data_IF_359515761631
#
_entry.id   IF_359515761631
#
_cell.length_a   1.000
_cell.length_b   1.000
_cell.length_c   1.000
_cell.angle_alpha   90.00
_cell.angle_beta   90.00
_cell.angle_gamma   90.00
#
_symmetry.space_group_name_H-M   'P 1'
#
loop_
_entity.id
_entity.type
_entity.pdbx_description
1 polymer ?
#
# COMPACT_ATOMS: atom_id res chain seq x y z
N UNK A 1 23.23 2.32 2.60
CA UNK A 1 21.96 1.81 3.52
C UNK A 1 20.82 0.96 2.24
N UNK A 2 20.94 -0.25 2.48
CA UNK A 2 20.25 -1.24 1.60
C UNK A 2 19.20 -1.85 2.31
N UNK A 3 17.46 -1.40 1.98
CA UNK A 3 16.66 -2.57 3.16
C UNK A 3 16.24 -3.63 1.82
N UNK A 4 16.26 -4.76 2.69
CA UNK A 4 16.57 -6.06 1.69
C UNK A 4 14.94 -6.98 2.39
N UNK A 5 14.24 -6.98 1.43
CA UNK A 5 13.12 -8.27 1.96
C UNK A 5 13.32 -9.45 0.76
N UNK A 6 13.92 -10.75 0.77
CA UNK A 6 13.85 -11.59 0.50
C UNK A 6 12.87 -12.01 -0.26
N UNK A 7 11.05 -12.23 0.42
CA UNK A 7 10.16 -12.25 -0.12
C UNK A 7 8.99 -11.91 0.53
N UNK A 8 7.77 -10.59 -0.19
CA UNK A 8 6.89 -10.49 0.32
C UNK A 8 5.89 -11.26 -0.02
N UNK A 9 4.48 -10.66 0.78
CA UNK A 9 3.20 -11.30 -0.23
C UNK A 9 2.34 -10.09 -0.02
N UNK A 10 2.18 -9.29 -0.82
CA UNK A 10 0.73 -8.32 -1.25
C UNK A 10 0.47 -8.75 -2.60
N UNK A 11 -0.44 -7.71 -2.38
CA UNK A 11 -1.30 -6.95 -3.70
C UNK A 11 -0.84 -5.67 -4.28
N UNK A 12 -0.46 -4.82 -3.38
CA UNK A 12 -0.34 -3.47 -3.45
C UNK A 12 1.37 -3.74 -3.82
N UNK A 13 1.75 -3.18 -5.62
CA UNK A 13 2.87 -2.69 -5.60
C UNK A 13 3.22 -1.87 -6.42
N UNK A 14 4.36 -1.80 -6.89
CA UNK A 14 5.11 -0.37 -7.32
C UNK A 14 5.99 -1.09 -8.97
N UNK A 15 5.54 0.05 -9.85
CA UNK A 15 6.52 -0.41 -11.09
C UNK A 15 7.64 0.09 -11.13
N UNK A 16 8.95 -0.45 -10.67
CA UNK A 16 10.26 0.56 -11.37
C UNK A 16 10.48 1.49 -12.42
N UNK A 17 11.24 2.64 -12.08
CA UNK A 17 11.91 3.38 -13.51
C UNK A 17 12.28 2.59 -14.68
N UNK A 18 12.00 1.39 -14.41
CA UNK A 18 12.45 -0.02 -15.10
C UNK A 18 11.20 -0.52 -16.03
N UNK A 19 10.44 -0.98 -15.38
CA UNK A 19 8.95 -0.82 -15.89
C UNK A 19 8.77 -2.64 -14.88
N UNK A 20 9.40 -2.62 -13.76
CA UNK A 20 9.74 -3.78 -13.11
C UNK A 20 8.94 -3.59 -11.66
N UNK A 21 8.40 -4.80 -11.53
CA UNK A 21 7.52 -4.86 -10.23
C UNK A 21 7.56 -5.26 -8.82
N UNK A 22 7.82 -4.38 -7.83
CA UNK A 22 7.70 -4.70 -6.37
C UNK A 22 6.94 -4.05 -5.20
N UNK A 23 7.08 -4.92 -4.05
CA UNK A 23 6.10 -4.57 -3.08
C UNK A 23 6.50 -3.27 -2.75
N UNK A 24 5.21 -2.48 -2.47
CA UNK A 24 5.15 -1.54 -1.51
C UNK A 24 5.86 -0.94 -0.86
N UNK A 25 5.83 -1.98 0.06
CA UNK A 25 6.69 -1.56 1.67
C UNK A 25 8.17 -1.80 1.28
N UNK A 26 8.47 -2.45 0.13
CA UNK A 26 9.75 -2.65 0.18
C UNK A 26 10.12 -1.04 -0.42
N UNK A 27 9.89 -0.23 -1.18
CA UNK A 27 9.67 0.90 -2.27
C UNK A 27 9.90 1.78 -1.16
N UNK A 28 8.70 2.03 0.11
CA UNK A 28 8.94 2.81 1.24
C UNK A 28 10.30 2.68 2.34
N UNK A 29 10.89 2.09 2.45
CA UNK A 29 11.87 1.60 2.97
C UNK A 29 13.10 1.95 2.10
N UNK A 30 13.06 1.95 0.64
CA UNK A 30 13.90 2.70 -0.52
C UNK A 30 14.08 3.63 0.15
N UNK A 31 13.08 4.78 -0.12
CA UNK A 31 12.64 6.07 0.38
C UNK A 31 13.12 6.58 1.28
N UNK A 32 12.46 5.83 2.68
CA UNK A 32 13.28 5.90 3.75
C UNK A 32 14.66 5.81 3.63
N UNK A 33 15.21 4.82 3.26
CA UNK A 33 17.16 4.64 3.04
C UNK A 33 17.65 5.80 2.61
N UNK A 34 16.95 6.86 1.45
CA UNK A 34 16.93 7.75 0.55
C UNK A 34 17.56 7.21 -0.55
N UNK A 35 17.57 6.09 -0.73
CA UNK A 35 17.86 5.24 -2.32
C UNK A 35 16.89 4.81 -3.47
N UNK A 36 17.17 4.30 -4.68
CA UNK A 36 16.18 4.07 -5.84
C UNK A 36 15.43 2.84 -5.43
N UNK A 37 14.15 2.59 -5.21
CA UNK A 37 13.45 1.69 -5.46
C UNK A 37 14.24 0.36 -6.81
N UNK A 38 14.59 -0.58 -6.06
CA UNK A 38 15.53 -1.40 -7.20
C UNK A 38 14.97 -2.69 -6.48
N UNK A 39 14.17 -4.01 -8.08
CA UNK A 39 13.93 -5.14 -7.49
C UNK A 39 15.21 -5.98 -6.75
N UNK A 40 16.24 -6.07 -6.59
CA UNK A 40 16.98 -6.63 -5.76
C UNK A 40 16.65 -6.36 -4.62
N UNK A 41 16.01 -5.49 -3.74
CA UNK A 41 15.38 -5.15 -2.51
C UNK A 41 14.23 -6.15 -2.10
N UNK A 42 13.44 -6.53 -2.86
CA UNK A 42 12.27 -7.49 -2.95
C UNK A 42 12.28 -8.63 -4.00
N UNK A 43 13.08 -9.77 -4.22
CA UNK A 43 13.08 -10.26 -5.53
C UNK A 43 12.58 -11.49 -5.64
N UNK A 44 11.59 -11.64 -4.57
CA UNK A 44 10.22 -12.44 -4.52
C UNK A 44 9.11 -11.50 -4.37
N UNK A 45 8.06 -11.48 -5.35
CA UNK A 45 6.74 -11.08 -4.51
C UNK A 45 5.83 -11.56 -4.94
N UNK A 46 5.25 -12.40 -4.34
CA UNK A 46 3.75 -12.96 -3.68
C UNK A 46 2.32 -12.44 -3.78
N UNK A 47 1.69 -12.55 -4.82
CA UNK A 47 0.52 -11.73 -5.39
C UNK A 47 -0.89 -12.91 -5.27
N UNK A 48 -1.19 -13.25 -4.22
CA UNK A 48 -2.70 -13.68 -3.95
C UNK A 48 -3.22 -13.75 -4.82
N UNK A 49 -3.86 -15.12 -5.23
CA UNK A 49 -4.68 -15.25 -6.59
C UNK A 49 -6.23 -15.62 -6.09
N UNK A 50 -6.19 -16.15 -4.77
CA UNK A 50 -7.11 -17.09 -3.84
C UNK A 50 -6.96 -18.67 -3.79
N UNK A 51 -7.53 -19.45 -3.54
CA UNK A 51 -8.10 -20.84 -3.29
C UNK A 51 -6.50 -21.28 -2.92
N UNK A 52 -5.79 -21.06 -2.47
CA UNK A 52 -4.32 -20.96 -2.23
C UNK A 52 -3.47 -21.09 -2.89
N UNK A 53 -3.77 -20.31 -4.07
CA UNK A 53 -2.50 -20.14 -4.93
C UNK A 53 -2.47 -18.29 -4.93
N UNK A 54 -0.85 -18.06 -5.25
CA UNK A 54 -0.19 -16.82 -6.16
C UNK A 54 0.40 -16.57 -6.65
N UNK A 55 0.21 -15.83 -7.77
CA UNK A 55 1.59 -15.17 -8.52
C UNK A 55 2.83 -14.89 -8.36
N UNK A 56 3.43 -15.63 -8.43
CA UNK A 56 4.99 -15.19 -8.52
C UNK A 56 5.76 -13.86 -9.41
N UNK A 57 5.62 -13.07 -8.65
CA UNK A 57 6.46 -12.19 -9.41
C UNK A 57 7.79 -12.17 -8.70
N UNK A 58 9.20 -12.27 -10.04
CA UNK A 58 10.58 -12.88 -9.95
C UNK A 58 11.38 -11.79 -10.53
N UNK A 59 11.98 -11.01 -9.46
CA UNK A 59 13.10 -9.88 -10.09
C UNK A 59 12.13 -9.00 -10.91
N UNK A 60 10.82 -8.85 -10.85
CA UNK A 60 10.57 -7.19 -11.25
C UNK A 60 9.19 -7.95 -12.17
N UNK A 61 9.44 -9.34 -12.92
CA UNK A 61 8.55 -9.82 -13.96
C UNK A 61 7.82 -10.85 -13.45
N UNK A 62 6.19 -11.06 -14.10
CA UNK A 62 5.67 -12.08 -13.84
C UNK A 62 6.48 -13.86 -14.10
N UNK A 63 6.59 -14.13 -13.69
CA UNK A 63 6.73 -16.10 -13.51
C UNK A 63 6.36 -16.93 -14.04
N UNK A 64 5.09 -17.32 -12.58
CA UNK A 64 4.61 -18.87 -12.92
C UNK A 64 2.92 -18.41 -11.42
N UNK A 65 2.22 -18.59 -11.36
CA UNK A 65 1.30 -19.14 -10.58
C UNK A 65 1.18 -20.41 -9.91
N UNK A 66 1.66 -20.45 -8.57
CA UNK A 66 1.88 -21.42 -7.57
C UNK A 66 0.98 -21.81 -6.61
N UNK A 67 0.43 -22.81 -6.52
CA UNK A 67 -0.14 -23.86 -5.24
C UNK A 67 0.88 -23.65 -4.20
N UNK A 68 0.17 -23.36 -2.66
CA UNK A 68 1.12 -23.64 -1.46
C UNK A 68 1.61 -24.54 -1.23
N UNK A 69 1.09 -25.60 -2.57
CA UNK A 69 1.49 -27.13 -2.11
C UNK A 69 2.97 -27.27 -3.61
N UNK A 70 2.83 -26.12 -4.39
CA UNK A 70 3.73 -26.69 -5.71
C UNK A 70 5.02 -25.74 -5.63
N UNK A 71 5.12 -24.83 -4.27
CA UNK A 71 5.82 -23.87 -4.03
C UNK A 71 7.36 -24.72 -3.60
N UNK A 72 7.25 -25.69 -3.50
CA UNK A 72 8.63 -26.51 -3.07
C UNK A 72 9.45 -26.91 -4.46
N UNK A 73 8.55 -26.81 -5.55
CA UNK A 73 9.17 -26.61 -6.89
C UNK A 73 9.59 -26.22 -7.44
N UNK A 74 9.71 -24.97 -6.78
CA UNK A 74 10.30 -23.38 -7.71
C UNK A 74 11.36 -22.94 -6.44
N UNK A 75 11.43 -23.65 -5.31
CA UNK A 75 12.27 -22.90 -3.96
C UNK A 75 13.38 -22.66 -4.61
N UNK A 76 14.39 -23.52 -5.41
CA UNK A 76 15.89 -23.62 -5.58
C UNK A 76 15.94 -22.05 -6.70
N UNK A 77 15.84 -21.70 -7.84
CA UNK A 77 15.17 -20.75 -8.39
C UNK A 77 15.08 -19.52 -7.44
N UNK A 78 13.62 -19.49 -6.74
CA UNK A 78 13.50 -18.33 -5.97
C UNK A 78 15.00 -17.69 -4.87
N UNK A 79 15.50 -19.11 -4.18
CA UNK A 79 16.69 -19.06 -3.21
C UNK A 79 17.47 -18.68 -4.35
N UNK A 80 18.04 -18.69 -5.33
CA UNK A 80 19.31 -18.23 -6.21
C UNK A 80 19.06 -17.12 -6.45
N UNK A 81 17.23 -16.41 -6.86
CA UNK A 81 17.65 -15.23 -7.09
C UNK A 81 17.50 -14.56 -5.50
N UNK A 82 16.86 -14.51 -4.76
CA UNK A 82 17.73 -13.88 -3.11
C UNK A 82 19.17 -13.86 -3.03
N UNK A 83 19.59 -15.08 -3.04
CA UNK A 83 21.22 -15.12 -2.85
C UNK A 83 21.76 -14.04 -3.94
N UNK A 84 21.69 -14.02 -5.24
CA UNK A 84 22.24 -12.91 -6.32
C UNK A 84 21.71 -11.50 -6.12
N UNK A 85 20.50 -11.32 -5.19
CA UNK A 85 20.06 -10.08 -5.41
C UNK A 85 20.89 -9.59 -3.81
N UNK A 86 21.31 -10.08 -2.58
CA UNK A 86 21.53 -10.21 -1.60
C UNK A 86 23.10 -9.56 -1.93
N UNK A 87 24.11 -10.55 -2.61
CA UNK A 87 25.18 -10.24 -2.74
C UNK A 87 25.46 -9.04 -3.56
N UNK A 88 24.66 -8.45 -4.69
CA UNK A 88 24.52 -7.67 -5.12
C UNK A 88 24.13 -5.75 -4.74
N UNK A 89 23.57 -6.30 -3.89
CA UNK A 89 23.35 -5.26 -2.50
C UNK A 89 24.28 -4.90 -1.73
N UNK A 90 24.95 -5.95 -1.34
CA UNK A 90 25.97 -5.95 0.09
C UNK A 90 26.97 -5.34 -1.13
N UNK A 91 27.17 -5.60 -2.14
CA UNK A 91 28.65 -5.35 -3.12
C UNK A 91 28.40 -3.64 -2.90
N UNK A 92 27.09 -3.32 -2.80
CA UNK A 92 26.82 -1.34 -2.93
C UNK A 92 26.66 -0.65 -1.98
N UNK A 93 26.75 -1.18 -0.35
CA UNK A 93 25.89 -1.00 0.61
C UNK A 93 26.70 -1.16 1.68
N UNK A 94 26.94 -0.35 2.46
CA UNK A 94 28.10 -0.36 3.64
C UNK A 94 26.92 -1.84 4.78
N UNK A 95 25.81 -1.40 4.73
CA UNK A 95 24.77 -2.09 5.78
C UNK A 95 23.11 -2.54 5.06
N UNK A 96 22.78 -3.80 4.91
CA UNK A 96 22.17 -4.21 4.74
C UNK A 96 20.57 -4.24 6.03
N UNK A 97 19.51 -3.17 6.16
CA UNK A 97 18.79 -4.20 6.73
C UNK A 97 17.68 -5.03 6.07
N UNK A 98 17.91 -6.53 7.04
CA UNK A 98 17.05 -7.53 6.73
C UNK A 98 15.59 -7.66 7.40
N UNK A 99 14.87 -7.23 6.80
CA UNK A 99 13.40 -7.59 7.02
C UNK A 99 12.98 -8.93 7.19
N UNK A 100 12.35 -9.72 8.23
CA UNK A 100 11.85 -10.87 8.20
C UNK A 100 10.36 -10.65 7.71
N UNK A 101 9.54 -11.91 6.79
CA UNK A 101 8.42 -12.06 6.77
C UNK A 101 7.52 -12.71 7.93
N UNK A 102 6.43 -12.35 8.62
CA UNK A 102 5.69 -13.29 9.17
C UNK A 102 6.47 -13.71 10.87
N UNK A 103 6.04 -14.31 11.17
CA UNK A 103 6.83 -15.44 12.42
C UNK A 103 7.94 -15.83 11.71
N UNK A 104 9.15 -16.04 12.70
CA UNK A 104 10.09 -16.37 12.01
C UNK A 104 10.22 -18.19 13.08
N UNK A 105 8.88 -18.51 13.51
CA UNK A 105 8.97 -19.70 14.24
C UNK A 105 7.40 -20.82 13.47
N UNK A 106 7.97 -20.96 12.10
CA UNK A 106 6.66 -21.14 11.65
C UNK A 106 7.38 -22.61 11.37
N UNK A 107 6.99 -23.64 12.32
CA UNK A 107 7.27 -24.75 12.44
C UNK A 107 7.26 -25.66 11.12
N UNK A 108 6.21 -25.38 10.28
CA UNK A 108 5.69 -26.55 9.14
C UNK A 108 5.98 -25.47 7.82
N UNK A 109 6.50 -24.73 8.12
CA UNK A 109 7.07 -23.96 7.09
C UNK A 109 9.05 -23.70 7.11
N UNK A 110 9.43 -24.33 7.95
CA UNK A 110 11.01 -24.36 8.31
C UNK A 110 11.96 -24.93 7.64
N UNK A 111 11.63 -26.04 6.90
CA UNK A 111 12.47 -26.97 5.82
C UNK A 111 12.25 -26.11 4.34
N UNK A 112 10.68 -25.17 4.64
CA UNK A 112 10.23 -24.24 3.31
C UNK A 112 10.41 -22.84 2.94
N UNK A 113 11.22 -22.14 4.12
CA UNK A 113 11.24 -20.63 4.21
C UNK A 113 12.46 -20.20 3.46
N UNK A 114 12.34 -18.95 2.98
CA UNK A 114 13.38 -18.02 2.40
C UNK A 114 13.59 -16.87 2.79
N UNK A 115 12.32 -16.88 3.66
CA UNK A 115 12.35 -14.99 4.40
C UNK A 115 12.64 -14.72 5.71
N UNK A 116 12.93 -15.45 6.29
CA UNK A 116 13.29 -15.47 8.01
C UNK A 116 14.96 -15.67 8.58
N UNK A 117 14.56 -17.49 8.74
CA UNK A 117 15.96 -17.72 9.74
C UNK A 117 17.13 -18.19 8.67
N UNK A 118 16.53 -18.83 7.55
CA UNK A 118 16.89 -19.05 6.60
C UNK A 118 17.71 -18.00 5.89
N UNK A 119 17.41 -17.43 5.91
CA UNK A 119 18.03 -15.82 5.28
C UNK A 119 19.20 -15.02 6.55
N UNK A 120 19.02 -15.26 7.75
CA UNK A 120 19.79 -14.60 8.60
C UNK A 120 21.32 -15.74 8.44
N UNK A 121 20.85 -17.03 8.19
CA UNK A 121 22.11 -18.53 8.80
C UNK A 121 22.42 -17.99 7.49
N UNK A 122 22.33 -18.01 6.79
CA UNK A 122 23.00 -17.96 5.02
C UNK A 122 23.79 -16.79 5.30
N UNK A 123 23.51 -15.62 5.27
CA UNK A 123 24.10 -14.25 5.26
C UNK A 123 24.62 -13.91 6.73
N UNK A 124 24.41 -14.75 8.03
CA UNK A 124 25.28 -14.02 8.62
C UNK A 124 24.44 -13.14 9.41
N UNK A 125 23.35 -12.97 9.67
CA UNK A 125 23.06 -11.71 9.69
C UNK A 125 22.76 -11.47 11.82
N UNK A 126 23.27 -10.82 12.26
CA UNK A 126 22.22 -10.46 13.60
C UNK A 126 20.67 -10.22 13.54
N UNK A 127 20.35 -10.69 14.42
CA UNK A 127 18.84 -11.04 14.54
C UNK A 127 17.99 -10.06 15.77
N UNK A 128 17.12 -9.00 15.57
CA UNK A 128 16.07 -8.82 16.72
C UNK A 128 14.87 -8.92 16.50
N UNK A 129 13.98 -9.14 17.52
CA UNK A 129 13.05 -10.11 17.60
C UNK A 129 12.01 -8.55 17.49
N UNK A 130 10.99 -8.27 16.99
CA UNK A 130 10.21 -6.74 17.14
C UNK A 130 8.90 -7.56 17.37
N UNK A 131 8.06 -7.30 18.83
CA UNK A 131 6.95 -7.90 19.10
C UNK A 131 5.99 -6.89 19.51
N UNK A 132 4.70 -6.49 18.59
CA UNK A 132 3.90 -6.10 18.75
C UNK A 132 2.89 -5.81 20.01
N UNK A 133 2.90 -4.62 20.99
CA UNK A 133 2.70 -4.56 22.12
C UNK A 133 0.85 -4.38 22.63
N UNK A 134 0.51 -4.02 21.13
CA UNK A 134 -1.00 -3.13 21.17
C UNK A 134 -2.20 -4.62 20.79
N UNK A 135 -1.28 -5.64 20.36
CA UNK A 135 -1.89 -6.95 20.31
C UNK A 135 -2.06 -7.77 21.40
N UNK A 136 -1.78 -7.31 22.30
CA UNK A 136 -1.21 -8.04 23.49
C UNK A 136 -0.13 -9.57 23.68
N UNK A 137 -0.02 -9.66 24.76
CA UNK A 137 0.70 -10.75 24.83
C UNK A 137 2.09 -11.23 24.29
N UNK A 138 2.70 -9.65 23.94
CA UNK A 138 3.73 -9.67 23.67
C UNK A 138 5.05 -10.93 23.61
N UNK A 139 5.37 -10.49 25.28
CA UNK A 139 6.25 -11.45 26.04
C UNK A 139 5.90 -13.17 25.87
N UNK A 140 5.22 -13.56 26.38
CA UNK A 140 5.09 -14.48 25.37
C UNK A 140 5.02 -14.87 24.10
N UNK A 141 4.96 -13.96 23.21
CA UNK A 141 5.05 -14.04 21.61
C UNK A 141 6.82 -14.29 21.33
N UNK A 142 7.52 -13.70 22.03
CA UNK A 142 8.67 -13.59 21.97
C UNK A 142 9.42 -14.38 22.62
N UNK A 143 9.21 -15.15 23.62
CA UNK A 143 9.48 -15.99 24.46
C UNK A 143 9.09 -17.32 23.56
N UNK A 144 8.32 -17.37 23.42
CA UNK A 144 7.55 -18.58 22.72
C UNK A 144 8.11 -18.68 20.90
N UNK A 145 8.29 -17.65 20.29
CA UNK A 145 9.30 -17.59 19.15
C UNK A 145 10.70 -18.15 19.17
N UNK A 146 10.99 -17.48 20.39
CA UNK A 146 12.79 -17.98 21.07
C UNK A 146 12.92 -19.85 21.14
N UNK A 147 11.84 -19.89 21.99
CA UNK A 147 12.09 -21.26 22.52
C UNK A 147 11.36 -22.58 21.39
N UNK A 148 10.87 -22.00 20.09
CA UNK A 148 10.66 -22.92 18.79
C UNK A 148 11.98 -22.99 17.94
N UNK A 149 12.88 -21.87 18.25
CA UNK A 149 14.17 -21.38 17.27
C UNK A 149 14.82 -22.96 18.00
N UNK A 150 15.63 -22.90 16.95
CA UNK A 150 16.70 -23.84 16.91
C UNK A 150 17.74 -23.61 17.46
N UNK A 151 19.04 -23.98 18.59
CA UNK A 151 20.03 -23.61 18.85
C UNK A 151 20.94 -22.64 18.14
N UNK A 152 21.01 -22.92 17.07
CA UNK A 152 21.74 -22.10 15.92
C UNK A 152 21.18 -21.01 15.95
N UNK A 153 19.70 -21.14 15.31
CA UNK A 153 18.71 -19.95 15.15
C UNK A 153 19.07 -18.54 16.25
N UNK A 154 18.65 -19.53 17.29
CA UNK A 154 18.69 -18.87 18.53
C UNK A 154 19.51 -17.95 18.57
N UNK A 155 20.89 -18.49 18.79
CA UNK A 155 22.21 -17.86 18.50
C UNK A 155 22.27 -16.68 17.85
N UNK A 156 21.49 -16.36 17.04
CA UNK A 156 21.35 -15.37 15.96
C UNK A 156 20.59 -13.97 16.44
N UNK A 157 19.55 -14.33 17.16
CA UNK A 157 18.85 -13.55 18.20
C UNK A 157 19.56 -12.86 19.16
N UNK A 158 20.15 -11.59 18.98
CA UNK A 158 20.74 -10.64 19.44
C UNK A 158 20.10 -9.77 20.86
N UNK A 159 18.64 -9.56 20.50
CA UNK A 159 17.68 -8.49 21.94
C UNK A 159 16.48 -8.83 20.94
N UNK A 160 15.79 -7.92 21.45
CA UNK A 160 14.45 -7.73 21.56
C UNK A 160 13.90 -5.81 21.13
N UNK A 161 12.96 -5.78 20.45
CA UNK A 161 12.46 -4.30 20.55
C UNK A 161 10.84 -4.34 20.34
N UNK A 162 10.31 -3.78 21.70
CA UNK A 162 9.10 -3.52 21.88
C UNK A 162 8.53 -2.72 20.86
N UNK A 163 7.76 -2.86 20.16
CA UNK A 163 7.04 -1.35 19.60
C UNK A 163 5.27 -1.41 20.05
N UNK A 164 5.02 0.03 19.73
CA UNK A 164 3.70 0.32 19.68
C UNK A 164 3.20 0.38 21.02
N UNK A 165 3.91 0.86 21.75
CA UNK A 165 3.93 1.45 23.62
C UNK A 165 2.66 2.47 23.78
N UNK A 166 1.82 2.09 24.29
CA UNK A 166 1.58 3.14 25.44
C UNK A 166 1.39 2.75 26.84
N UNK A 167 1.52 4.24 27.38
CA UNK A 167 1.58 4.37 29.06
C UNK A 167 3.32 4.73 29.43
N UNK A 168 3.07 4.65 30.79
CA UNK A 168 4.37 4.74 31.49
C UNK A 168 5.25 3.71 31.62
N UNK A 169 6.24 3.79 30.71
CA UNK A 169 7.50 3.12 30.48
C UNK A 169 8.05 2.09 31.55
N UNK A 170 8.00 3.21 33.24
CA UNK A 170 8.40 2.20 34.66
C UNK A 170 7.82 1.40 34.57
N UNK A 171 5.82 1.20 34.39
CA UNK A 171 5.08 0.14 34.77
C UNK A 171 5.68 -0.88 33.52
N UNK A 172 6.36 -1.19 32.50
CA UNK A 172 6.37 -2.03 31.90
C UNK A 172 8.03 -2.75 31.74
N UNK A 173 8.74 -2.16 33.02
CA UNK A 173 10.41 -2.29 33.27
C UNK A 173 10.44 -4.00 34.05
N UNK A 174 9.22 -4.08 34.97
CA UNK A 174 9.19 -5.63 35.55
C UNK A 174 9.39 -6.71 34.35
N UNK A 175 8.59 -6.27 33.44
CA UNK A 175 8.07 -7.23 32.25
C UNK A 175 9.64 -7.41 31.38
N UNK A 176 9.81 -6.19 31.02
CA UNK A 176 11.84 -6.19 30.36
C UNK A 176 12.76 -7.00 30.80
N UNK A 177 12.28 -7.04 32.71
CA UNK A 177 13.38 -7.85 33.19
C UNK A 177 13.16 -9.47 32.75
N UNK A 178 11.68 -9.95 33.43
CA UNK A 178 11.37 -10.90 33.41
C UNK A 178 11.34 -11.80 31.88
N UNK A 179 11.84 -10.67 31.04
CA UNK A 179 11.71 -11.15 28.72
C UNK A 179 13.35 -11.60 29.20
N UNK A 180 13.84 -10.59 29.68
CA UNK A 180 15.17 -10.71 29.97
C UNK A 180 15.90 -12.83 30.25
N UNK A 181 15.54 -12.31 31.59
CA UNK A 181 15.57 -13.54 32.51
C UNK A 181 14.95 -15.06 31.57
N UNK A 182 13.97 -15.00 31.17
CA UNK A 182 13.20 -16.39 30.47
C UNK A 182 14.00 -16.34 28.76
N UNK A 183 14.93 -15.48 28.75
CA UNK A 183 15.57 -15.33 27.40
C UNK A 183 17.26 -15.50 27.21
N UNK A 184 17.54 -16.03 28.10
CA UNK A 184 19.06 -16.61 28.29
C UNK A 184 19.64 -14.69 28.68
N UNK A 185 19.17 -14.04 29.15
CA UNK A 185 19.45 -12.61 29.97
C UNK A 185 20.05 -11.78 28.57
N UNK A 186 19.25 -11.96 27.69
CA UNK A 186 19.57 -11.20 26.08
C UNK A 186 18.41 -9.50 25.97
N UNK A 187 19.00 -8.78 25.42
CA UNK A 187 18.90 -7.24 25.99
C UNK A 187 17.24 -6.96 25.22
N UNK A 188 16.08 -6.41 26.05
CA UNK A 188 15.47 -5.34 25.10
C UNK A 188 15.93 -4.21 24.66
N UNK A 189 16.51 -3.76 23.71
CA UNK A 189 17.05 -2.79 23.37
C UNK A 189 16.11 -1.27 23.14
N UNK A 190 14.89 -1.67 23.18
CA UNK A 190 13.93 -0.25 23.12
C UNK A 190 13.08 -0.36 22.98
N UNK A 191 12.06 0.24 23.57
CA UNK A 191 10.39 0.08 23.65
C UNK A 191 9.78 1.64 23.07
N UNK A 192 9.70 1.07 21.60
CA UNK A 192 9.07 2.53 20.75
C UNK A 192 7.59 2.49 21.21
N UNK A 193 7.38 4.14 20.94
CA UNK A 193 6.07 4.47 21.73
C UNK A 193 5.27 4.54 20.68
N UNK A 194 3.31 4.36 20.86
CA UNK A 194 2.61 4.40 19.47
C UNK A 194 2.81 6.16 18.79
N UNK A 195 3.27 5.88 17.54
CA UNK A 195 3.24 7.30 17.23
C UNK A 195 1.61 7.25 16.50
N UNK A 196 1.48 8.72 16.81
CA UNK A 196 -0.22 9.31 16.43
C UNK A 196 0.25 9.21 14.55
N UNK A 197 -1.15 9.52 13.77
CA UNK A 197 -0.73 10.25 12.60
C UNK A 197 0.98 10.21 11.92
N UNK A 198 1.44 9.18 11.33
CA UNK A 198 2.33 8.28 11.13
C UNK A 198 2.19 8.60 9.72
N UNK A 199 2.20 9.86 8.36
CA UNK A 199 2.29 9.44 7.16
C UNK A 199 3.26 8.85 6.42
N UNK A 200 3.10 7.34 6.81
CA UNK A 200 4.19 6.40 6.52
C UNK A 200 2.50 5.85 5.44
N UNK A 201 3.15 5.79 4.25
CA UNK A 201 2.30 4.13 3.54
C UNK A 201 2.02 3.06 4.10
N UNK A 202 0.77 2.22 4.22
CA UNK A 202 0.37 1.45 4.69
C UNK A 202 0.76 0.14 3.91
N UNK A 203 0.76 -0.77 4.87
CA UNK A 203 1.20 -2.08 3.68
C UNK A 203 0.62 -2.90 2.95
N UNK A 204 -0.65 -3.20 3.80
CA UNK A 204 -2.05 -4.03 3.29
C UNK A 204 -3.20 -3.16 4.05
N UNK A 205 -4.24 -3.76 2.76
CA UNK A 205 -5.72 -3.31 2.62
C UNK A 205 -6.20 -3.77 3.86
N UNK A 206 -5.34 -5.11 4.88
CA UNK A 206 -6.24 -5.96 5.72
C UNK A 206 -6.02 -5.01 7.22
N UNK A 207 -4.87 -3.67 7.01
CA UNK A 207 -5.32 -2.51 7.83
C UNK A 207 -5.94 -1.41 7.53
N UNK A 208 -6.92 -2.01 6.47
CA UNK A 208 -8.05 -0.50 6.37
C UNK A 208 -9.02 -0.87 7.57
N UNK A 209 -8.97 -0.19 8.76
CA UNK A 209 -9.90 -1.02 9.64
C UNK A 209 -10.90 -0.01 9.21
N UNK A 210 -12.30 -0.16 10.04
CA UNK A 210 -13.26 0.62 10.19
C UNK A 210 -13.44 1.71 11.10
N UNK A 211 -12.57 2.66 10.09
CA UNK A 211 -13.03 4.06 10.50
C UNK A 211 -13.74 4.45 11.18
N UNK A 212 -14.18 4.48 12.43
CA UNK A 212 -15.33 5.42 13.37
C UNK A 212 -15.91 6.38 12.57
N UNK A 213 -17.37 7.00 12.91
CA UNK A 213 -17.57 7.92 12.56
C UNK A 213 -16.72 9.08 12.69
N UNK A 214 -16.33 9.85 11.39
CA UNK A 214 -15.30 11.10 11.22
C UNK A 214 -15.41 11.53 12.98
N UNK A 215 -14.20 12.20 12.64
CA UNK A 215 -13.44 13.16 13.43
C UNK A 215 -13.85 14.08 12.26
N UNK A 216 -14.39 15.55 12.81
CA UNK A 216 -14.94 16.47 12.33
C UNK A 216 -14.28 17.27 11.05
N UNK A 217 -14.07 16.96 10.08
CA UNK A 217 -13.27 17.36 8.80
C UNK A 217 -14.19 18.27 8.25
N UNK A 218 -13.96 19.48 7.99
CA UNK A 218 -14.82 19.92 6.61
C UNK A 218 -15.53 19.70 5.45
N UNK A 219 -14.64 18.05 5.18
CA UNK A 219 -14.58 17.01 4.26
C UNK A 219 -14.87 16.09 4.06
N UNK A 220 -16.06 15.48 4.04
CA UNK A 220 -15.84 13.88 4.04
C UNK A 220 -15.93 13.03 3.06
N UNK A 221 -14.95 11.74 2.87
CA UNK A 221 -15.20 11.10 1.63
C UNK A 221 -14.89 10.18 1.98
N UNK A 222 -15.83 9.00 1.20
CA UNK A 222 -15.65 7.79 1.43
C UNK A 222 -15.40 6.76 0.19
N UNK A 223 -14.13 6.35 0.67
CA UNK A 223 -14.00 5.23 -0.10
C UNK A 223 -14.44 3.97 -0.46
N UNK A 224 -14.62 3.34 -1.41
CA UNK A 224 -16.10 2.52 -1.11
C UNK A 224 -14.27 1.00 -0.90
N UNK A 225 -14.80 -0.01 -0.05
CA UNK A 225 -13.56 -1.18 -0.10
C UNK A 225 -14.30 -2.36 -0.65
N UNK A 226 -13.58 -1.87 -1.69
CA UNK A 226 -14.00 -3.26 -2.89
C UNK A 226 -13.44 -4.38 -2.32
N UNK A 227 -13.50 -5.48 -2.81
CA UNK A 227 -13.15 -6.91 -2.61
C UNK A 227 -12.28 -6.85 -3.29
N UNK A 228 -10.84 -7.51 -2.56
CA UNK A 228 -9.70 -7.36 -3.98
C UNK A 228 -8.88 -5.96 -4.42
N UNK A 229 -9.51 -4.91 -3.52
CA UNK A 229 -9.21 -3.67 -3.31
C UNK A 229 -7.36 -3.29 -3.57
N UNK A 230 -7.29 -2.80 -4.62
CA UNK A 230 -5.46 -2.36 -4.84
C UNK A 230 -4.95 -0.94 -4.86
N UNK A 231 -4.09 -0.33 -4.66
CA UNK A 231 -3.74 1.04 -5.07
C UNK A 231 -4.37 1.94 -3.92
N UNK A 232 -4.54 1.10 -2.18
CA UNK A 232 -5.81 1.87 -1.31
C UNK A 232 -4.92 3.25 -1.36
N UNK A 233 -3.28 3.55 -0.92
CA UNK A 233 -2.43 4.04 -0.64
C UNK A 233 -2.21 5.48 -1.58
N UNK A 234 -3.23 5.81 -3.03
CA UNK A 234 -3.34 6.21 -3.68
C UNK A 234 -4.49 7.89 -3.20
N UNK A 235 -5.14 7.57 -2.04
CA UNK A 235 -5.56 8.47 -1.58
C UNK A 235 -4.92 8.76 -0.11
N UNK A 236 -4.12 8.54 0.12
CA UNK A 236 -3.16 8.89 1.72
C UNK A 236 -3.23 10.26 1.18
N UNK A 237 -2.65 10.67 -0.24
CA UNK A 237 -2.34 12.24 0.08
C UNK A 237 -3.69 12.99 0.35
N UNK A 238 -5.24 12.29 0.24
CA UNK A 238 -6.48 13.05 0.48
C UNK A 238 -6.60 12.88 2.03
N UNK A 239 -6.04 12.20 2.51
CA UNK A 239 -6.05 11.80 4.40
C UNK A 239 -5.10 12.63 5.07
N UNK A 240 -4.34 13.42 4.43
CA UNK A 240 -2.84 14.19 4.65
C UNK A 240 -3.31 15.41 4.66
N UNK A 241 -4.47 15.53 4.04
CA UNK A 241 -5.06 17.52 3.99
C UNK A 241 -5.59 17.70 5.80
N UNK A 242 -5.59 18.84 5.95
CA UNK A 242 -5.99 19.23 6.81
C UNK A 242 -7.67 19.95 6.51
N UNK A 243 -8.33 19.33 7.44
CA UNK A 243 -9.69 19.17 7.63
C UNK A 243 -10.68 18.59 6.37
N UNK A 244 -9.53 17.41 6.08
CA UNK A 244 -10.33 16.54 5.43
C UNK A 244 -10.23 14.69 6.08
N UNK A 245 -11.21 14.24 6.33
CA UNK A 245 -11.26 13.07 6.54
C UNK A 245 -11.66 11.54 5.48
N UNK A 246 -10.89 10.69 5.36
CA UNK A 246 -11.01 9.74 4.35
C UNK A 246 -11.61 8.58 4.86
N UNK A 247 -12.77 7.91 5.01
CA UNK A 247 -13.07 6.70 5.41
C UNK A 247 -13.05 5.47 4.34
N UNK A 248 -12.73 4.40 4.70
CA UNK A 248 -12.97 3.14 4.19
C UNK A 248 -14.44 2.14 4.58
N UNK A 249 -15.09 1.80 3.65
CA UNK A 249 -16.51 1.66 3.68
C UNK A 249 -16.96 0.32 3.16
N UNK A 250 -17.16 -0.90 3.18
CA UNK A 250 -17.74 -1.85 2.84
C UNK A 250 -19.53 -1.77 3.27
N UNK A 251 -19.58 -1.41 4.09
CA UNK A 251 -21.35 -1.12 4.65
C UNK A 251 -21.92 -0.20 3.86
N UNK A 252 -22.66 -0.33 2.71
CA UNK A 252 -23.94 0.80 3.08
C UNK A 252 -24.48 1.43 3.67
N UNK A 253 -24.76 1.21 5.16
CA UNK A 253 -25.21 1.17 5.79
C UNK A 253 -24.65 2.51 6.74
N UNK A 254 -23.22 2.72 6.75
CA UNK A 254 -22.32 3.72 7.07
C UNK A 254 -22.00 4.82 5.93
N UNK A 255 -22.30 4.77 4.95
CA UNK A 255 -21.96 5.59 3.85
C UNK A 255 -22.45 6.86 4.24
N UNK A 256 -23.40 7.03 5.12
CA UNK A 256 -24.04 8.37 5.21
C UNK A 256 -24.24 9.68 3.99
N UNK A 257 -23.63 10.29 4.30
CA UNK A 257 -24.28 11.44 3.00
C UNK A 257 -22.24 12.72 3.47
N UNK A 258 -21.52 11.58 2.57
CA UNK A 258 -20.42 12.18 2.18
C UNK A 258 -20.18 13.24 1.46
N UNK A 259 -19.70 14.02 1.27
CA UNK A 259 -18.84 15.33 0.08
C UNK A 259 -18.44 14.60 -1.33
N UNK A 260 -17.87 13.74 -0.53
CA UNK A 260 -17.32 12.34 -1.93
C UNK A 260 -17.34 11.46 -1.90
N UNK A 261 -17.72 10.38 -3.02
CA UNK A 261 -17.83 9.18 -3.00
C UNK A 261 -16.39 8.53 -4.02
N UNK A 262 -15.34 7.52 -3.36
CA UNK A 262 -14.13 7.05 -4.53
C UNK A 262 -14.44 5.54 -4.74
N UNK A 263 -14.59 5.30 -5.94
CA UNK A 263 -14.60 3.69 -6.51
C UNK A 263 -12.95 3.83 -6.29
N UNK A 264 -12.31 3.02 -5.93
CA UNK A 264 -11.17 2.77 -5.89
C UNK A 264 -10.44 1.41 -7.34
N UNK A 265 -9.99 1.20 -7.50
CA UNK A 265 -9.41 0.23 -8.33
C UNK A 265 -9.37 -1.10 -7.75
N UNK A 266 -9.62 -2.42 -8.76
CA UNK A 266 -10.09 -3.36 -8.24
C UNK A 266 -9.72 -4.33 -8.97
N UNK A 267 -8.94 -5.74 -8.24
CA UNK A 267 -8.49 -6.65 -9.19
C UNK A 267 -9.29 -7.26 -10.09
N UNK A 268 -10.53 -7.62 -10.09
CA UNK A 268 -11.77 -8.03 -10.41
C UNK A 268 -12.63 -7.19 -10.26
N UNK A 269 -13.07 -5.98 -11.27
CA UNK A 269 -14.12 -5.23 -11.72
C UNK A 269 -15.15 -5.88 -11.53
N UNK A 270 -15.30 -6.95 -12.33
CA UNK A 270 -16.66 -7.70 -12.45
C UNK A 270 -17.32 -7.71 -11.47
N UNK A 271 -16.54 -8.80 -10.87
CA UNK A 271 -16.92 -9.06 -9.54
C UNK A 271 -17.08 -8.06 -8.26
N UNK A 272 -16.36 -7.20 -8.34
CA UNK A 272 -16.68 -5.98 -7.95
C UNK A 272 -18.09 -5.17 -7.85
N UNK A 273 -18.16 -4.98 -9.41
CA UNK A 273 -19.91 -4.71 -9.52
C UNK A 273 -20.67 -5.51 -9.40
N UNK A 274 -20.48 -7.05 -9.23
CA UNK A 274 -21.74 -7.86 -8.85
C UNK A 274 -21.49 -7.56 -7.27
N UNK A 275 -20.35 -7.78 -6.50
CA UNK A 275 -20.78 -7.05 -5.53
C UNK A 275 -21.49 -5.83 -4.71
N UNK A 276 -21.19 -4.71 -5.48
CA UNK A 276 -21.51 -3.32 -5.03
C UNK A 276 -23.35 -3.45 -5.11
N UNK A 277 -23.83 -4.31 -6.46
CA UNK A 277 -25.01 -4.25 -6.82
C UNK A 277 -25.83 -5.29 -5.72
N UNK A 278 -25.33 -5.81 -5.17
CA UNK A 278 -25.64 -7.39 -4.25
C UNK A 278 -26.07 -6.55 -2.79
N UNK A 279 -24.95 -5.93 -2.63
CA UNK A 279 -24.89 -4.74 -1.12
C UNK A 279 -25.64 -3.68 -1.10
N UNK A 280 -26.10 -3.41 -2.57
CA UNK A 280 -26.80 -1.68 -2.37
C UNK A 280 -26.09 -0.20 -3.02
N UNK A 281 -25.04 -0.22 -3.36
CA UNK A 281 -23.99 0.55 -3.01
C UNK A 281 -24.57 1.24 -4.61
N UNK A 282 -24.79 0.47 -5.66
CA UNK A 282 -25.11 0.81 -7.10
C UNK A 282 -26.06 2.23 -6.97
N UNK A 283 -27.21 1.65 -6.34
CA UNK A 283 -28.13 2.51 -6.22
C UNK A 283 -27.75 3.61 -5.63
N UNK A 284 -27.30 3.51 -4.36
CA UNK A 284 -27.19 4.54 -3.57
C UNK A 284 -25.96 5.40 -3.90
N UNK A 285 -25.16 5.31 -4.51
CA UNK A 285 -24.07 5.71 -5.21
C UNK A 285 -24.81 7.09 -6.17
N UNK A 286 -25.23 6.79 -6.95
CA UNK A 286 -26.77 7.17 -7.89
C UNK A 286 -27.28 8.04 -7.20
N UNK A 287 -27.79 7.88 -5.85
CA UNK A 287 -28.84 8.84 -4.97
C UNK A 287 -28.45 10.18 -4.16
N UNK A 288 -26.49 9.54 -3.95
CA UNK A 288 -25.77 10.68 -3.27
C UNK A 288 -25.66 11.73 -4.47
N UNK A 289 -24.88 11.24 -5.60
CA UNK A 289 -24.43 12.36 -6.86
C UNK A 289 -25.92 13.02 -7.61
N UNK A 290 -26.68 12.01 -7.13
CA UNK A 290 -28.19 13.43 -7.57
C UNK A 290 -28.59 14.32 -6.35
N UNK A 291 -28.22 14.11 -5.21
CA UNK A 291 -28.28 14.74 -3.79
C UNK A 291 -27.40 15.72 -3.50
N UNK A 292 -26.35 16.10 -4.58
CA UNK A 292 -24.69 17.32 -4.25
C UNK A 292 -23.98 16.53 -4.44
N UNK A 293 -23.38 15.32 -3.81
CA UNK A 293 -22.34 14.75 -3.26
C UNK A 293 -21.39 14.71 -4.92
N UNK A 294 -19.89 14.59 -4.36
CA UNK A 294 -19.07 14.33 -6.02
C UNK A 294 -18.69 12.43 -5.81
N UNK A 295 -18.59 12.17 -7.03
CA UNK A 295 -18.05 10.99 -7.38
C UNK A 295 -16.80 10.28 -7.85
N UNK A 296 -16.10 10.03 -7.78
CA UNK A 296 -14.35 9.84 -8.58
C UNK A 296 -14.36 8.33 -8.23
N UNK A 297 -13.94 7.80 -9.59
CA UNK A 297 -13.47 6.71 -9.95
C UNK A 297 -11.72 6.47 -10.19
N UNK A 298 -10.76 5.91 -9.55
CA UNK A 298 -9.56 5.77 -10.33
C UNK A 298 -9.15 4.27 -10.90
N UNK A 299 -8.58 4.13 -12.18
CA UNK A 299 -8.12 2.89 -12.63
C UNK A 299 -9.29 2.12 -12.69
N UNK A 300 -9.99 0.78 -12.11
CA UNK A 300 -10.44 0.25 -11.95
C UNK A 300 -11.63 0.53 -11.77
N UNK A 301 -11.77 1.86 -10.77
CA UNK A 301 -13.12 2.10 -10.34
C UNK A 301 -13.64 3.10 -11.46
N UNK A 302 -12.61 3.82 -12.38
CA UNK A 302 -13.45 4.64 -13.47
C UNK A 302 -14.00 4.00 -14.43
N UNK A 303 -13.30 2.85 -14.68
CA UNK A 303 -14.15 2.00 -15.65
C UNK A 303 -15.67 1.29 -15.56
N UNK A 304 -15.68 1.02 -13.54
CA UNK A 304 -16.82 0.83 -13.53
C UNK A 304 -17.79 1.96 -13.34
N UNK A 305 -17.75 2.88 -13.06
CA UNK A 305 -17.88 4.22 -13.17
C UNK A 305 -19.02 4.11 -14.15
N UNK A 306 -18.36 3.65 -15.86
CA UNK A 306 -18.29 3.83 -16.75
C UNK A 306 -20.10 3.19 -17.46
N UNK A 307 -20.44 3.16 -18.60
CA UNK A 307 -21.50 2.43 -18.90
C UNK A 307 -21.46 1.26 -19.17
N UNK A 308 -20.86 0.12 -19.55
CA UNK A 308 -19.98 -1.20 -20.10
C UNK A 308 -18.28 -0.98 -19.73
N UNK A 309 -18.49 -2.47 -19.76
CA UNK A 309 -16.99 -2.90 -19.59
C UNK A 309 -16.83 -4.32 -20.05
N UNK A 310 -16.06 -4.29 -21.08
CA UNK A 310 -16.04 -5.53 -21.24
C UNK A 310 -14.63 -6.43 -20.93
N UNK A 311 -14.58 -7.92 -20.15
CA UNK A 311 -13.48 -8.30 -19.28
C UNK A 311 -12.52 -9.18 -20.36
N UNK A 312 -11.46 -9.45 -19.57
CA UNK A 312 -10.72 -9.97 -20.63
C UNK A 312 -11.04 -11.30 -21.65
N UNK A 313 -12.22 -12.08 -21.42
CA UNK A 313 -12.57 -13.27 -21.72
C UNK A 313 -13.64 -13.03 -22.61
N UNK A 314 -14.06 -11.55 -22.77
CA UNK A 314 -14.81 -10.80 -23.77
C UNK A 314 -16.11 -10.88 -23.32
N UNK A 315 -16.48 -10.69 -21.98
CA UNK A 315 -17.81 -10.85 -21.60
C UNK A 315 -18.13 -9.52 -21.34
N UNK A 316 -19.37 -8.60 -21.65
CA UNK A 316 -19.67 -7.24 -21.23
C UNK A 316 -20.51 -7.17 -20.12
N UNK A 317 -20.01 -6.25 -19.01
CA UNK A 317 -21.08 -6.28 -18.11
C UNK A 317 -20.95 -5.20 -18.14
N UNK A 318 -22.86 -4.70 -17.18
CA UNK A 318 -23.13 -2.96 -17.11
C UNK A 318 -22.43 -2.82 -16.23
N UNK A 319 -21.60 -1.28 -16.19
CA UNK A 319 -20.83 -0.64 -15.26
C UNK A 319 -22.25 0.11 -14.21
N UNK A 320 -21.91 1.05 -13.67
CA UNK A 320 -22.79 2.00 -12.63
C UNK A 320 -23.29 3.28 -13.43
N UNK A 321 -23.10 3.26 -15.12
CA UNK A 321 -23.39 4.64 -16.11
C UNK A 321 -23.56 5.94 -15.35
N UNK A 322 -22.61 6.20 -14.56
CA UNK A 322 -22.93 7.32 -14.01
C UNK A 322 -21.64 8.41 -14.66
N UNK A 323 -20.48 7.54 -16.01
CA UNK A 323 -20.03 8.51 -16.74
C UNK A 323 -20.53 7.74 -17.87
N UNK A 324 -20.10 8.32 -19.28
CA UNK A 324 -20.22 8.48 -21.13
C UNK A 324 -19.00 7.49 -20.65
N UNK A 325 -18.51 6.58 -20.44
CA UNK A 325 -17.47 5.46 -20.91
C UNK A 325 -17.62 4.34 -21.06
N UNK A 326 -17.22 3.83 -21.98
CA UNK A 326 -17.13 1.83 -22.68
C UNK A 326 -15.38 1.77 -21.94
N UNK A 327 -15.51 0.68 -21.60
CA UNK A 327 -14.39 0.38 -21.28
C UNK A 327 -13.76 -1.17 -21.26
N UNK A 328 -12.53 -1.42 -21.90
CA UNK A 328 -11.89 -3.16 -22.26
C UNK A 328 -11.34 -3.14 -21.18
N UNK A 329 -11.00 -4.50 -20.02
CA UNK A 329 -9.97 -4.38 -19.73
C UNK A 329 -8.90 -5.62 -19.98
N UNK A 330 -7.62 -5.45 -19.50
CA UNK A 330 -6.57 -6.12 -19.98
C UNK A 330 -6.57 -7.46 -19.25
N UNK A 331 -5.94 -8.85 -19.44
CA UNK A 331 -5.62 -10.05 -18.98
C UNK A 331 -4.29 -9.61 -18.42
N UNK A 332 -3.26 -8.69 -18.55
CA UNK A 332 -2.06 -8.43 -18.27
C UNK A 332 -2.16 -7.12 -18.55
N UNK A 333 -2.16 -6.33 -17.36
CA UNK A 333 -1.48 -5.06 -17.37
C UNK A 333 -0.14 -4.26 -16.79
N UNK A 334 0.88 -4.29 -17.40
CA UNK A 334 1.79 -3.06 -16.96
C UNK A 334 1.35 -1.64 -16.66
N UNK A 335 2.35 -1.19 -15.12
CA UNK A 335 1.65 0.19 -14.87
C UNK A 335 2.94 1.11 -15.63
N UNK A 336 2.56 1.91 -16.31
CA UNK A 336 3.76 3.15 -16.74
C UNK A 336 3.76 4.66 -16.44
N UNK A 337 4.30 5.42 -16.59
CA UNK A 337 4.41 6.71 -16.15
C UNK A 337 3.84 7.44 -17.33
N UNK A 338 2.20 8.75 -16.59
CA UNK A 338 1.91 8.85 -18.12
C UNK A 338 1.61 10.11 -17.07
N UNK A 339 1.66 11.39 -18.01
CA UNK A 339 1.46 12.63 -17.45
C UNK A 339 0.57 13.62 -18.61
N UNK A 340 -0.40 14.59 -18.57
CA UNK A 340 -0.86 15.81 -19.13
C UNK A 340 -1.31 16.76 -18.17
N UNK A 341 -2.42 17.32 -19.00
CA UNK A 341 -3.09 18.71 -18.11
C UNK A 341 -5.10 18.11 -18.26
N UNK A 342 -5.42 18.43 -17.30
CA UNK A 342 -6.59 18.69 -17.55
C UNK A 342 -6.77 19.35 -18.08
N UNK A 343 -8.34 19.04 -18.80
CA UNK A 343 -9.31 19.78 -19.92
C UNK A 343 -10.52 20.80 -18.84
N UNK A 344 -10.07 22.26 -19.34
CA UNK A 344 -11.17 22.97 -18.45
C UNK A 344 -12.33 22.51 -18.53
N UNK A 345 -13.22 23.15 -17.98
CA UNK A 345 -14.99 22.51 -17.82
C UNK A 345 -15.68 23.57 -17.30
N UNK A 346 -16.74 23.75 -16.71
CA UNK A 346 -17.99 23.79 -16.05
C UNK A 346 -18.01 23.31 -14.77
N UNK A 347 -17.45 23.67 -13.62
CA UNK A 347 -17.69 22.56 -12.69
C UNK A 347 -16.12 22.31 -12.24
N UNK A 348 -15.85 20.94 -11.75
CA UNK A 348 -14.20 20.25 -11.83
C UNK A 348 -13.85 19.57 -13.36
N UNK A 349 -12.39 20.14 -13.91
CA UNK A 349 -11.80 20.68 -12.80
C UNK A 349 -11.10 22.13 -12.50
N UNK A 350 -12.68 22.57 -13.50
CA UNK A 350 -12.60 23.62 -13.25
C UNK A 350 -11.93 24.85 -14.35
N UNK A 351 -12.08 26.35 -14.91
CA UNK A 351 -12.12 27.00 -16.16
C UNK A 351 -10.30 27.06 -16.21
N UNK A 352 -9.05 26.19 -15.44
CA UNK A 352 -7.93 26.45 -15.21
C UNK A 352 -7.37 24.89 -15.74
N UNK A 353 -6.26 24.70 -16.79
CA UNK A 353 -5.90 23.56 -16.73
C UNK A 353 -4.69 23.19 -15.71
N UNK A 354 -4.86 22.06 -14.89
CA UNK A 354 -4.03 21.78 -14.04
C UNK A 354 -3.08 20.52 -14.48
N UNK A 355 -1.81 20.53 -13.84
CA UNK A 355 -1.13 19.41 -13.81
C UNK A 355 -1.73 17.91 -13.52
N UNK A 356 -1.51 16.91 -13.85
CA UNK A 356 -1.95 15.82 -13.87
C UNK A 356 -0.80 14.99 -14.16
N UNK A 357 -0.96 13.61 -12.98
CA UNK A 357 0.62 12.99 -13.36
C UNK A 357 0.42 11.94 -12.61
N UNK A 358 0.97 10.33 -12.82
CA UNK A 358 0.59 9.36 -12.23
C UNK A 358 0.75 7.65 -13.08
N UNK A 359 0.40 6.99 -12.70
CA UNK A 359 0.50 5.69 -13.83
C UNK A 359 -0.60 4.96 -14.17
N UNK A 360 -0.14 4.65 -15.54
CA UNK A 360 -1.60 3.42 -16.66
C UNK A 360 -1.11 3.15 -16.38
N UNK A 361 -2.57 2.54 -16.41
CA UNK A 361 -2.59 0.28 -17.25
C UNK A 361 -2.28 0.44 -18.92
N UNK A 362 -1.72 -0.15 -18.86
CA UNK A 362 -1.38 -0.71 -20.02
C UNK A 362 -2.21 -1.56 -20.80
N UNK A 363 -2.51 -1.34 -21.67
CA UNK A 363 -3.69 -2.79 -22.56
C UNK A 363 -5.50 -2.31 -22.43
N UNK A 364 -4.95 -1.54 -21.04
CA UNK A 364 -6.71 -1.48 -21.03
C UNK A 364 -7.23 0.01 -21.64
N UNK A 365 -8.66 0.01 -22.15
CA UNK A 365 -8.74 1.43 -23.18
C UNK A 365 -9.80 1.39 -22.51
N UNK A 366 -10.37 2.66 -22.21
CA UNK A 366 -11.72 3.49 -22.69
C UNK A 366 -11.93 4.31 -23.77
N UNK A 367 -13.09 4.42 -23.93
CA UNK A 367 -13.56 4.92 -25.12
C UNK A 367 -14.73 6.03 -24.22
N UNK A 368 -14.39 7.42 -24.44
CA UNK A 368 -15.49 8.34 -24.41
C UNK A 368 -16.74 7.85 -25.11
N UNK A 369 -17.95 8.17 -24.52
CA UNK A 369 -19.35 7.79 -25.71
C UNK A 369 -19.72 8.81 -25.55
N UNK A 370 -20.81 9.28 -26.79
CA UNK A 370 -21.27 10.37 -27.16
C UNK A 370 -21.68 11.33 -25.85
N UNK A 371 -21.60 12.61 -25.95
CA UNK A 371 -21.44 13.62 -24.79
C UNK A 371 -21.08 13.31 -23.78
N UNK A 372 -19.77 12.67 -23.61
CA UNK A 372 -18.47 12.77 -22.78
C UNK A 372 -17.70 13.64 -23.19
N UNK A 373 -16.89 14.36 -21.85
CA UNK A 373 -15.79 15.00 -22.13
C UNK A 373 -14.65 14.50 -21.45
N UNK A 374 -13.21 14.45 -21.54
CA UNK A 374 -12.03 14.16 -21.12
C UNK A 374 -11.75 14.28 -19.89
N UNK A 375 -11.38 13.96 -18.68
CA UNK A 375 -10.72 14.74 -17.80
C UNK A 375 -9.50 15.18 -17.98
N UNK A 376 -8.41 14.57 -18.49
CA UNK A 376 -6.85 14.86 -19.18
C UNK A 376 -6.87 15.16 -20.50
N UNK A 377 -6.15 15.78 -20.93
CA UNK A 377 -5.19 15.52 -22.10
C UNK A 377 -3.35 15.16 -21.80
N UNK A 378 -3.34 13.43 -22.55
CA UNK A 378 -1.82 13.20 -22.12
C UNK A 378 -0.77 13.75 -23.25
N UNK A 379 0.37 14.11 -22.36
CA UNK A 379 1.45 14.64 -22.81
C UNK A 379 2.18 13.68 -23.94
N UNK A 380 1.71 12.76 -24.32
CA UNK A 380 2.44 11.30 -24.94
C UNK A 380 0.83 11.29 -25.93
N UNK A 381 -0.02 11.94 -26.05
CA UNK A 381 -0.85 12.01 -27.25
C UNK A 381 -2.46 11.00 -26.56
N UNK A 382 -3.27 11.71 -26.77
CA UNK A 382 -4.76 11.46 -26.40
C UNK A 382 -4.82 11.72 -25.65
N UNK A 383 -6.32 11.10 -24.82
CA UNK A 383 -6.75 11.45 -23.56
C UNK A 383 -7.24 10.85 -22.49
N UNK A 384 -7.13 10.92 -21.36
CA UNK A 384 -7.71 10.48 -19.92
C UNK A 384 -8.70 10.84 -19.09
N UNK A 385 -9.27 9.48 -18.96
CA UNK A 385 -10.63 10.05 -18.20
C UNK A 385 -11.64 10.62 -18.90
N UNK A 386 -12.80 10.91 -17.68
CA UNK A 386 -14.10 11.53 -18.25
C UNK A 386 -14.46 12.41 -17.22
N UNK A 387 -15.35 12.94 -17.57
CA UNK A 387 -15.97 14.17 -16.15
C UNK A 387 -17.45 14.25 -16.19
N UNK A 388 -18.16 14.03 -15.70
CA UNK A 388 -19.83 14.39 -16.13
C UNK A 388 -20.08 16.06 -16.52
N UNK A 389 -21.12 15.76 -16.87
CA UNK A 389 -21.72 17.83 -16.93
C UNK A 389 -21.61 18.40 -15.41
N UNK A 390 -21.19 19.58 -15.19
CA UNK A 390 -21.15 20.18 -13.57
C UNK A 390 -19.94 19.56 -12.66
N UNK A 391 -19.28 18.40 -13.35
CA UNK A 391 -18.12 18.11 -12.78
C UNK A 391 -18.04 16.96 -11.50
N UNK A 392 -19.68 16.89 -10.98
CA UNK A 392 -19.58 15.97 -9.75
C UNK A 392 -19.03 14.41 -10.10
N UNK A 393 -19.23 13.87 -11.21
CA UNK A 393 -18.83 12.67 -11.52
C UNK A 393 -17.98 12.44 -12.06
N UNK A 394 -16.50 12.22 -11.89
CA UNK A 394 -15.44 12.18 -13.15
C UNK A 394 -14.79 10.87 -12.21
N UNK A 395 -13.57 10.81 -12.93
CA UNK A 395 -12.66 9.76 -13.10
C UNK A 395 -11.38 9.48 -14.54
N UNK A 396 -10.62 8.50 -13.90
CA UNK A 396 -9.40 8.85 -14.32
C UNK A 396 -8.53 7.33 -14.61
N UNK A 397 -7.98 6.47 -15.78
CA UNK A 397 -7.28 5.32 -15.79
C UNK A 397 -6.04 5.54 -14.69
N UNK A 398 -5.40 7.04 -14.64
CA UNK A 398 -3.93 7.63 -13.38
C UNK A 398 -4.16 7.05 -12.24
N UNK A 399 -3.64 5.73 -11.27
CA UNK A 399 -3.35 6.02 -10.36
C UNK A 399 -2.13 7.10 -9.70
N UNK A 400 -2.06 7.47 -8.46
CA UNK A 400 -1.51 8.41 -7.93
C UNK A 400 -1.98 9.94 -8.68
N UNK A 401 -3.22 10.04 -9.02
CA UNK A 401 -3.68 11.30 -9.67
C UNK A 401 -3.67 12.33 -8.52
N UNK A 402 -3.95 11.99 -7.32
CA UNK A 402 -3.87 13.17 -6.20
C UNK A 402 -2.12 13.27 -5.79
N UNK A 403 -1.53 12.82 -5.86
CA UNK A 403 0.05 13.40 -5.41
C UNK A 403 0.45 13.90 -6.04
N UNK A 404 0.16 14.58 -6.59
CA UNK A 404 0.00 16.18 -7.68
C UNK A 404 -0.81 17.01 -6.78
N UNK A 405 -0.44 18.13 -6.04
CA UNK A 405 -1.00 19.12 -4.85
C UNK A 405 -2.24 19.90 -5.90
N UNK A 406 -1.97 20.35 -7.25
CA UNK A 406 -2.65 21.21 -8.02
C UNK A 406 -4.05 20.50 -8.38
N UNK A 407 -4.37 19.02 -8.91
CA UNK A 407 -5.80 18.73 -9.16
C UNK A 407 -6.38 18.33 -7.37
N UNK A 408 -5.81 17.67 -6.68
CA UNK A 408 -6.78 17.26 -5.13
C UNK A 408 -6.80 18.60 -4.43
N UNK A 409 -6.09 19.85 -4.71
CA UNK A 409 -6.56 21.00 -3.97
C UNK A 409 -7.97 22.07 -4.65
N UNK A 410 -7.84 21.54 -6.41
CA UNK A 410 -8.87 22.12 -6.83
C UNK A 410 -10.41 21.06 -6.32
N UNK A 411 -9.99 19.95 -6.51
CA UNK A 411 -11.35 19.03 -6.28
C UNK A 411 -11.29 19.25 -4.65
N UNK A 412 -11.12 19.46 -3.87
CA UNK A 412 -11.46 19.52 -2.57
C UNK A 412 -12.00 21.15 -1.81
N UNK A 413 -11.04 21.88 -3.10
CA UNK A 413 -12.36 23.28 -3.55
C UNK A 413 -13.57 22.95 -3.81
N UNK A 414 -13.72 22.56 -4.43
CA UNK A 414 -14.75 22.19 -5.63
C UNK A 414 -16.06 21.36 -4.66
N UNK A 415 -15.51 20.32 -3.33
CA UNK A 415 -16.13 19.86 -2.47
C UNK A 415 -16.61 20.86 -1.57
N UNK A 416 -15.72 21.84 -1.29
CA UNK A 416 -16.16 23.04 -0.34
C UNK A 416 -15.26 23.28 0.88
N UNK A 417 -13.79 22.81 0.64
CA UNK A 417 -12.87 23.05 1.74
C UNK A 417 -12.23 24.62 1.73
N UNK A 418 -12.20 25.53 2.65
CA UNK A 418 -12.21 26.57 2.67
C UNK A 418 -11.22 27.11 3.30
N UNK A 419 -9.97 25.91 3.32
CA UNK A 419 -8.75 26.09 3.53
C UNK A 419 -7.98 27.06 2.90
N UNK A 420 -6.71 27.63 3.29
CA UNK A 420 -5.98 28.51 2.77
C UNK A 420 -4.19 28.05 2.44
N UNK A 421 -4.35 26.68 3.41
CA UNK A 421 -3.21 25.89 3.66
C UNK A 421 -2.53 25.57 1.65
N UNK A 422 -1.35 25.60 2.04
CA UNK A 422 -0.85 24.89 0.35
C UNK A 422 -0.73 23.42 0.34
N UNK A 423 -1.59 22.60 -0.44
CA UNK A 423 -1.06 21.52 -0.55
C UNK A 423 0.20 20.93 -0.46
N UNK A 424 0.83 20.02 0.01
CA UNK A 424 2.13 20.06 -0.30
C UNK A 424 2.29 18.75 -1.29
N UNK A 425 3.47 18.41 -2.07
CA UNK A 425 3.68 17.39 -2.54
C UNK A 425 3.87 16.03 -1.78
N UNK A 426 3.14 14.79 -1.78
CA UNK A 426 3.17 13.85 -1.26
C UNK A 426 4.53 13.42 -0.74
N UNK A 427 5.51 13.47 -1.61
CA UNK A 427 7.14 13.29 -1.33
C UNK A 427 7.33 13.86 -0.34
N UNK A 428 7.35 14.95 -0.05
CA UNK A 428 7.66 15.98 0.68
C UNK A 428 7.25 15.64 2.14
N UNK A 429 6.21 15.60 2.49
CA UNK A 429 5.10 14.75 3.74
C UNK A 429 5.70 13.62 4.08
N UNK A 430 5.57 12.61 2.94
CA UNK A 430 6.20 11.75 3.18
C UNK A 430 7.83 11.28 4.00
N UNK A 431 8.65 12.46 3.34
CA UNK A 431 10.51 12.26 3.57
C UNK A 431 10.19 13.16 5.43
N UNK A 432 9.80 14.11 5.73
CA UNK A 432 9.30 14.67 6.91
C UNK A 432 8.51 13.49 7.97
N UNK A 433 7.58 12.49 7.27
CA UNK A 433 7.33 11.29 8.28
C UNK A 433 8.47 10.29 8.60
N UNK A 434 9.05 10.05 7.93
CA UNK A 434 10.15 9.34 7.43
C UNK A 434 11.57 9.75 8.81
N UNK A 435 11.72 11.48 8.82
CA UNK A 435 12.49 11.36 9.41
C UNK A 435 12.11 12.23 11.27
N UNK A 436 11.06 12.06 11.37
CA UNK A 436 10.20 11.59 12.43
C UNK A 436 10.43 10.56 13.07
N UNK A 437 9.87 9.57 11.99
CA UNK A 437 10.18 8.13 12.76
C UNK A 437 11.17 7.64 13.28
N UNK A 438 12.54 8.19 12.40
CA UNK A 438 14.08 7.88 12.50
C UNK A 438 14.52 8.45 13.86
N UNK A 439 14.13 9.91 14.50
CA UNK A 439 13.93 10.53 15.35
C UNK A 439 13.61 9.52 16.88
N UNK A 440 12.23 9.35 16.28
CA UNK A 440 11.43 8.76 17.50
C UNK A 440 11.90 7.56 17.54
N UNK A 441 12.42 6.75 16.79
CA UNK A 441 13.12 5.22 16.87
C UNK A 441 14.61 5.17 17.46
N UNK A 442 15.43 6.19 17.45
CA UNK A 442 16.55 6.52 17.65
C UNK A 442 16.59 6.95 19.14
N UNK A 443 15.75 7.65 19.37
CA UNK A 443 15.55 8.09 20.82
C UNK A 443 14.80 6.86 21.71
N UNK A 444 14.12 5.93 21.05
CA UNK A 444 13.59 5.19 21.95
C UNK A 444 14.42 3.82 22.00
N UNK A 445 15.53 3.12 21.30
CA UNK A 445 16.64 2.40 21.20
C UNK A 445 17.76 2.58 22.12
N UNK A 446 18.32 1.82 22.34
CA UNK A 446 19.98 1.87 23.10
C UNK A 446 20.96 1.70 21.70
N UNK A 447 20.82 2.74 20.86
CA UNK A 447 22.04 2.70 19.31
C UNK A 447 23.86 2.29 20.05
N UNK A 448 23.63 2.39 20.98
CA UNK A 448 25.65 1.90 21.03
C UNK A 448 25.43 0.21 21.35
N UNK A 449 24.48 0.09 21.93
CA UNK A 449 24.16 -1.80 21.93
C UNK A 449 23.96 -1.78 20.71
N UNK A 450 23.13 -1.70 19.39
CA UNK A 450 22.95 -1.76 18.27
C UNK A 450 24.10 -1.91 17.47
N UNK A 451 24.59 -0.59 17.24
CA UNK A 451 25.98 -0.22 16.72
C UNK A 451 26.95 -1.55 16.61
N UNK A 452 26.95 -1.91 18.25
CA UNK A 452 28.14 -2.82 18.59
C UNK A 452 27.51 -3.70 18.02
N UNK A 453 25.86 -4.44 18.20
CA UNK A 453 25.90 -5.60 17.70
C UNK A 453 25.97 -6.04 16.16
N UNK A 454 25.85 -4.88 15.07
CA UNK A 454 26.03 -5.08 14.10
C UNK A 454 27.28 -4.77 13.33
N UNK A 455 28.41 -4.25 14.34
CA UNK A 455 29.97 -4.09 14.23
C UNK A 455 30.30 -2.71 13.58
N UNK A 456 29.51 -2.21 14.06
CA UNK A 456 29.83 -0.14 13.82
C UNK A 456 31.02 0.24 14.88
#
# INVERSE_FOLDING_TARGET
VGPFQSQNMSLNSYSTSRGEEMGRAQVVQALAAGTEPVVEMNPVLLKPEGNSRSRVILMGRPWRSLSAGDYHGGRYVLWSSVEMSFEKLSAVNDLIFVEGAGSPAESNLKESEIVNMKVARTFGCPVLLVGDIDRGGVFAAIAGTLALLTEEERALVKGFLINKFRGDLRLLEPGLHMLSDLTEGRPTLGVIPWLDNLAVAREDSADLGDDGPPAKGEIDIAVIKLPGILNFDDFDPLALEEGVSVRFTDDPGRLGRPDAVILPDSRNPEESLAWMRARGFDSLIGALVLSGSSAAGIAGGYRMLGRSLTTPVGKEVAGLGLLPVASRLSADSALTPASGVTVPSEGFPGPGALPVEGLAEEGAASELLEGGAPLATLSGGGTDGAVSAGGRVWGTALHGVFDHPALRAEWLRFLGLKGKGESLPLKEVRERAFHRLADEVEAALDMKELERIIGL
#
